data_IF_917445744304
#
_entry.id   IF_917445744304
#
_cell.length_a   1.000
_cell.length_b   1.000
_cell.length_c   1.000
_cell.angle_alpha   90.00
_cell.angle_beta   90.00
_cell.angle_gamma   90.00
#
_symmetry.space_group_name_H-M   'P 1'
#
loop_
_entity.id
_entity.type
_entity.pdbx_description
1 polymer ?
#
# COMPACT_ATOMS: atom_id res chain seq x y z
N UNK A 1 59.73 -3.64 -7.23
CA UNK A 1 59.75 -3.46 -6.27
C UNK A 1 59.75 -1.63 -5.67
N UNK A 2 58.66 -1.54 -4.95
CA UNK A 2 57.74 -1.66 -3.67
C UNK A 2 56.63 -0.95 -4.36
N UNK A 3 55.03 -1.94 -4.44
CA UNK A 3 53.89 -1.37 -4.66
C UNK A 3 53.37 -0.24 -3.83
N UNK A 4 53.29 0.68 -3.48
CA UNK A 4 52.79 1.93 -3.07
C UNK A 4 51.23 2.37 -3.53
N UNK A 5 50.52 1.42 -4.18
CA UNK A 5 48.99 1.95 -4.18
C UNK A 5 48.00 1.31 -3.58
N UNK A 6 48.71 0.64 -2.42
CA UNK A 6 48.09 0.39 -1.10
C UNK A 6 47.17 1.04 0.02
N UNK A 7 47.08 1.99 -0.25
CA UNK A 7 46.94 2.92 0.88
C UNK A 7 45.68 3.74 0.53
N UNK A 8 45.22 3.73 -0.77
CA UNK A 8 43.65 4.66 -1.04
C UNK A 8 42.74 3.74 -1.09
N UNK A 9 42.96 1.77 -1.55
CA UNK A 9 41.95 1.40 -2.05
C UNK A 9 41.79 0.77 -0.08
N UNK A 10 42.15 0.94 0.70
CA UNK A 10 42.17 0.80 2.14
C UNK A 10 40.81 1.78 2.42
N UNK A 11 40.44 2.82 2.10
CA UNK A 11 40.01 3.86 2.32
C UNK A 11 38.26 4.00 1.72
N UNK A 12 38.53 2.89 1.03
CA UNK A 12 37.37 2.94 -0.06
C UNK A 12 36.03 1.33 0.67
N UNK A 13 37.03 0.90 1.44
CA UNK A 13 36.23 -0.34 1.77
C UNK A 13 35.32 0.19 3.36
N UNK A 14 35.73 0.91 3.71
CA UNK A 14 34.83 1.64 4.88
C UNK A 14 33.10 2.23 4.75
N UNK A 15 33.47 2.47 3.01
CA UNK A 15 31.94 2.44 2.99
C UNK A 15 31.49 0.91 2.89
N UNK A 16 30.86 0.33 3.69
CA UNK A 16 30.56 -0.43 3.94
C UNK A 16 29.18 -0.33 4.54
N UNK A 17 27.92 0.14 3.90
CA UNK A 17 26.77 0.78 4.22
C UNK A 17 26.45 -1.04 4.53
N UNK A 18 26.36 -0.99 5.69
CA UNK A 18 25.79 -2.04 6.24
C UNK A 18 23.48 -1.35 5.98
N UNK A 19 23.58 -2.16 4.78
CA UNK A 19 22.24 -2.92 4.59
C UNK A 19 21.50 -3.40 6.04
N UNK A 20 21.26 -2.64 7.01
CA UNK A 20 20.40 -2.70 8.05
C UNK A 20 19.35 -3.36 7.14
N UNK A 21 18.90 -4.61 7.24
CA UNK A 21 17.74 -4.65 6.51
C UNK A 21 16.75 -4.05 7.47
N UNK A 22 16.16 -2.79 7.38
CA UNK A 22 15.05 -1.93 8.21
C UNK A 22 13.86 -2.61 7.68
N UNK A 23 13.39 -3.35 8.27
CA UNK A 23 12.01 -4.11 8.42
C UNK A 23 10.91 -3.41 8.55
N UNK A 24 11.01 -2.26 7.39
CA UNK A 24 10.20 -1.14 7.00
C UNK A 24 8.49 -2.44 6.77
N UNK A 25 7.15 -1.86 7.57
CA UNK A 25 6.51 -2.26 7.57
C UNK A 25 5.77 -2.33 6.41
N UNK A 26 5.05 -2.72 5.55
CA UNK A 26 4.37 -3.18 4.15
C UNK A 26 2.67 -3.40 4.90
N UNK A 27 1.62 -2.33 4.24
CA UNK A 27 0.14 -2.53 4.29
C UNK A 27 -0.17 -3.52 2.98
N UNK A 28 -1.10 -4.07 2.70
CA UNK A 28 -1.98 -4.41 2.15
C UNK A 28 -3.18 -4.26 2.28
N UNK A 29 -3.50 -3.26 1.16
CA UNK A 29 -5.43 -3.01 1.09
C UNK A 29 -6.14 -3.64 0.16
N UNK A 30 -7.24 -4.50 0.66
CA UNK A 30 -8.03 -5.02 -0.29
C UNK A 30 -9.70 -4.84 -0.31
N UNK A 31 -9.79 -4.75 -1.36
CA UNK A 31 -11.44 -3.57 -1.52
C UNK A 31 -12.22 -4.65 -2.13
N UNK A 32 -13.14 -5.43 -1.75
CA UNK A 32 -14.05 -6.20 -2.13
C UNK A 32 -14.76 -6.20 -2.36
N UNK A 33 -15.75 -6.36 -3.59
CA UNK A 33 -17.28 -6.35 -4.22
C UNK A 33 -18.28 -7.11 -3.58
N UNK A 34 -19.21 -7.05 -2.12
CA UNK A 34 -19.99 -7.73 -1.50
C UNK A 34 -20.99 -7.20 -2.24
N UNK A 35 -21.42 -6.26 -2.83
CA UNK A 35 -22.77 -6.27 -3.78
C UNK A 35 -23.37 -7.11 -4.10
N UNK A 36 -24.73 -7.55 -4.02
CA UNK A 36 -25.55 -7.90 -4.62
C UNK A 36 -25.82 -8.41 -6.12
N UNK A 37 -26.10 -9.40 -6.61
CA UNK A 37 -25.82 -9.62 -7.79
C UNK A 37 -26.32 -9.00 -8.87
N UNK A 38 -27.80 -8.55 -8.38
CA UNK A 38 -28.29 -7.17 -9.06
C UNK A 38 -27.53 -6.26 -9.63
N UNK A 39 -26.54 -5.61 -8.76
CA UNK A 39 -25.43 -4.85 -8.93
C UNK A 39 -24.70 -4.77 -10.52
N UNK A 40 -24.66 -5.87 -10.94
CA UNK A 40 -23.81 -6.03 -11.59
C UNK A 40 -22.83 -6.09 -11.59
N UNK A 41 -21.76 -4.82 -11.39
CA UNK A 41 -20.51 -4.10 -11.38
C UNK A 41 -20.27 -3.26 -10.31
N UNK A 42 -18.97 -3.16 -9.45
CA UNK A 42 -18.97 -1.80 -8.56
C UNK A 42 -17.79 -1.11 -9.66
N UNK A 43 -17.81 0.43 -10.05
CA UNK A 43 -16.72 1.01 -10.42
C UNK A 43 -16.25 1.57 -9.39
N UNK A 44 -14.85 1.35 -9.10
CA UNK A 44 -13.93 1.81 -7.66
C UNK A 44 -12.77 2.70 -8.58
N UNK A 45 -12.34 3.93 -7.81
CA UNK A 45 -11.34 4.80 -7.94
C UNK A 45 -10.31 4.94 -6.71
N UNK A 46 -9.54 4.48 -6.91
CA UNK A 46 -8.48 4.37 -5.34
C UNK A 46 -7.61 5.41 -5.28
N UNK A 47 -7.54 6.60 -4.43
CA UNK A 47 -6.01 7.51 -4.41
C UNK A 47 -5.45 7.43 -2.97
N UNK A 48 -4.48 7.46 -2.46
CA UNK A 48 -3.64 8.41 -1.69
C UNK A 48 -3.53 9.99 -2.55
N UNK A 49 -2.82 10.70 -1.53
CA UNK A 49 -2.01 11.93 -1.87
C UNK A 49 -0.76 12.01 -2.73
N UNK A 50 0.10 10.98 -2.48
CA UNK A 50 0.92 10.26 -3.17
C UNK A 50 0.81 9.72 -3.74
N UNK A 51 -0.18 8.85 -4.31
CA UNK A 51 -0.33 7.41 -5.20
C UNK A 51 -1.61 8.05 -5.81
N UNK A 52 -1.93 7.15 -7.00
CA UNK A 52 -3.08 6.84 -7.82
C UNK A 52 -3.17 5.72 -7.95
N UNK A 53 -4.29 4.23 -7.40
CA UNK A 53 -4.29 3.02 -7.66
C UNK A 53 -4.93 3.13 -8.97
N UNK A 54 -5.96 3.92 -9.10
CA UNK A 54 -6.62 4.20 -11.09
C UNK A 54 -7.82 3.81 -10.65
N UNK A 55 -8.56 3.45 -11.71
CA UNK A 55 -10.23 2.89 -11.98
C UNK A 55 -10.05 1.49 -12.27
N UNK A 56 -10.81 0.82 -11.28
CA UNK A 56 -10.80 -0.77 -11.61
C UNK A 56 -12.79 -0.93 -11.54
N UNK A 57 -13.30 -2.17 -12.35
CA UNK A 57 -14.09 -2.50 -12.53
C UNK A 57 -14.18 -3.81 -11.83
N UNK A 58 -15.51 -4.50 -11.02
CA UNK A 58 -15.33 -5.41 -10.06
C UNK A 58 -16.69 -5.81 -9.91
N UNK A 59 -16.79 -7.58 -10.50
CA UNK A 59 -17.79 -8.64 -10.37
C UNK A 59 -17.84 -9.42 -8.84
N UNK A 60 -18.92 -9.30 -8.72
CA UNK A 60 -19.19 -9.97 -7.71
C UNK A 60 -18.15 -11.11 -7.00
N UNK A 61 -17.57 -10.54 -6.31
CA UNK A 61 -16.80 -11.20 -4.65
C UNK A 61 -15.35 -11.12 -5.85
N UNK A 62 -15.06 -10.23 -6.36
CA UNK A 62 -13.94 -9.65 -7.02
C UNK A 62 -13.31 -8.88 -6.61
N UNK A 63 -12.52 -8.51 -6.32
CA UNK A 63 -11.07 -7.81 -5.56
C UNK A 63 -10.17 -6.63 -6.08
N UNK A 64 -10.00 -5.24 -6.11
CA UNK A 64 -8.72 -4.81 -6.15
C UNK A 64 -8.13 -4.60 -4.90
N UNK A 65 -6.46 -4.77 -4.85
CA UNK A 65 -5.62 -4.75 -4.01
C UNK A 65 -4.58 -4.00 -3.83
N UNK A 66 -3.83 -3.69 -3.07
CA UNK A 66 -2.40 -2.94 -3.77
C UNK A 66 -1.42 -3.07 -2.41
N UNK A 67 0.07 -3.29 -2.18
CA UNK A 67 0.44 -2.95 -1.46
C UNK A 67 1.88 -1.76 -1.38
N UNK A 68 2.01 -1.31 -0.05
CA UNK A 68 2.65 -0.19 0.06
C UNK A 68 3.47 -0.13 1.40
N UNK A 69 4.75 0.25 1.29
CA UNK A 69 5.84 0.24 2.31
C UNK A 69 5.21 1.91 3.56
N UNK A 70 4.76 1.61 4.54
CA UNK A 70 4.87 2.59 5.36
C UNK A 70 6.34 3.34 5.83
N UNK A 71 6.36 4.41 4.90
CA UNK A 71 7.47 5.31 5.37
C UNK A 71 7.08 6.29 6.53
N UNK A 72 8.69 6.61 6.75
CA UNK A 72 8.62 7.77 8.06
C UNK A 72 7.66 8.85 7.98
N UNK A 73 7.09 8.80 7.22
CA UNK A 73 5.86 9.85 6.74
C UNK A 73 4.98 9.98 8.05
N UNK A 74 4.09 10.90 8.51
CA UNK A 74 3.29 10.92 9.70
C UNK A 74 1.91 10.36 9.31
N UNK A 75 1.26 10.11 8.25
CA UNK A 75 0.19 9.70 7.76
C UNK A 75 0.50 9.26 6.61
N UNK A 76 -0.33 7.76 6.41
CA UNK A 76 -0.81 7.49 4.98
C UNK A 76 -2.23 7.17 4.91
N UNK A 77 -2.97 7.42 3.89
CA UNK A 77 -4.37 7.11 3.87
C UNK A 77 -4.87 7.43 2.27
N UNK A 78 -5.40 6.20 2.58
CA UNK A 78 -6.02 5.68 0.88
C UNK A 78 -7.78 5.80 0.86
N UNK A 79 -8.25 6.97 0.30
CA UNK A 79 -9.73 6.82 -0.12
C UNK A 79 -10.29 6.14 -1.46
N UNK A 80 -11.32 5.79 -1.65
CA UNK A 80 -11.98 5.08 -2.87
C UNK A 80 -12.88 5.85 -2.83
N UNK A 81 -13.32 5.69 -4.39
CA UNK A 81 -14.58 6.50 -4.96
C UNK A 81 -15.29 5.56 -5.51
N UNK A 82 -16.49 4.50 -5.26
CA UNK A 82 -17.56 3.39 -5.55
C UNK A 82 -18.63 3.77 -6.14
N UNK A 83 -19.30 3.53 -7.52
CA UNK A 83 -20.13 3.76 -8.52
C UNK A 83 -20.54 2.16 -8.49
N UNK A 84 -21.74 2.17 -8.27
CA UNK A 84 -22.81 0.95 -8.79
C UNK A 84 -24.22 1.55 -8.66
N UNK A 85 -24.72 1.33 -10.27
CA UNK A 85 -26.58 1.22 -9.87
C UNK A 85 -26.39 2.76 -10.38
N UNK A 86 -27.32 3.48 -9.39
CA UNK A 86 -27.27 5.17 -9.60
C UNK A 86 -26.88 5.33 -8.11
N UNK A 87 -25.69 4.57 -7.44
CA UNK A 87 -25.46 5.14 -6.34
C UNK A 87 -24.04 5.55 -6.47
N UNK A 88 -23.69 6.07 -5.52
CA UNK A 88 -22.19 6.84 -5.46
C UNK A 88 -21.72 7.05 -4.72
N UNK A 89 -20.27 6.30 -3.91
CA UNK A 89 -20.21 6.43 -2.44
C UNK A 89 -18.70 6.93 -2.56
N UNK A 90 -18.06 7.54 -1.87
CA UNK A 90 -16.47 7.90 -1.84
C UNK A 90 -16.21 7.48 0.22
N UNK A 91 -14.86 6.50 0.05
CA UNK A 91 -14.68 6.06 2.06
C UNK A 91 -13.20 6.28 1.88
N UNK A 92 -12.76 6.44 3.42
CA UNK A 92 -11.64 5.89 3.69
C UNK A 92 -11.91 4.39 3.72
N UNK A 93 -10.46 4.16 3.36
CA UNK A 93 -10.27 2.35 2.71
C UNK A 93 -9.05 1.93 3.62
N UNK A 94 -8.14 2.93 3.98
CA UNK A 94 -7.11 2.80 4.74
C UNK A 94 -6.63 3.67 5.67
N UNK A 95 -6.26 4.15 6.78
CA UNK A 95 -5.67 4.84 7.28
C UNK A 95 -4.69 4.73 8.48
N UNK A 96 -3.60 5.42 8.68
CA UNK A 96 -2.35 4.99 9.44
C UNK A 96 -2.92 5.23 10.64
N UNK A 97 -3.47 4.53 11.42
CA UNK A 97 -3.78 4.99 13.05
C UNK A 97 -2.32 5.16 13.66
N UNK A 98 -2.06 5.77 14.83
CA UNK A 98 -0.79 5.96 15.32
C UNK A 98 -0.91 4.84 16.44
N UNK A 99 -1.29 3.64 16.07
CA UNK A 99 -1.53 2.62 17.29
C UNK A 99 -0.07 1.97 17.05
N UNK A 100 0.93 1.31 17.80
CA UNK A 100 1.60 0.65 18.26
C UNK A 100 1.41 -0.78 18.61
N UNK A 101 0.79 -1.53 17.41
CA UNK A 101 0.00 -2.67 17.07
C UNK A 101 0.60 -3.12 15.82
N UNK A 102 1.72 -4.35 16.87
CA UNK A 102 2.62 -5.28 15.75
C UNK A 102 1.16 -6.46 15.56
N UNK A 103 0.73 -6.08 13.95
CA UNK A 103 -0.10 -6.78 13.77
C UNK A 103 0.60 -7.76 12.65
N UNK A 104 0.71 -8.97 12.87
CA UNK A 104 1.38 -10.32 12.44
C UNK A 104 1.17 -10.16 10.84
N UNK A 105 0.31 -9.85 10.16
CA UNK A 105 -0.22 -9.48 8.98
C UNK A 105 -1.10 -8.11 8.93
N UNK A 106 0.25 -7.28 8.19
CA UNK A 106 -0.68 -5.76 7.42
C UNK A 106 -1.96 -5.81 6.79
N UNK A 107 -2.98 -6.57 6.64
CA UNK A 107 -3.61 -6.72 5.36
C UNK A 107 -5.06 -5.77 6.03
N UNK A 108 -5.56 -5.10 5.31
CA UNK A 108 -6.56 -4.52 5.70
C UNK A 108 -8.04 -4.67 4.50
N UNK A 109 -8.88 -5.76 4.99
CA UNK A 109 -10.14 -5.87 3.89
C UNK A 109 -11.10 -4.91 4.12
N UNK A 110 -11.50 -4.15 2.86
CA UNK A 110 -12.94 -3.32 2.74
C UNK A 110 -13.75 -3.53 1.95
N UNK A 111 -15.32 -4.29 2.72
CA UNK A 111 -16.08 -4.85 1.89
C UNK A 111 -17.13 -4.10 1.44
N UNK A 112 -17.57 -3.94 0.34
CA UNK A 112 -18.48 -3.12 0.16
C UNK A 112 -20.13 -4.06 -0.24
N UNK A 113 -20.65 -3.27 0.37
CA UNK A 113 -22.22 -3.49 0.47
C UNK A 113 -22.85 -2.83 0.80
N UNK A 114 -24.68 -3.24 0.71
CA UNK A 114 -25.44 -1.52 0.42
C UNK A 114 -25.58 -0.94 1.05
#
# INVERSE_FOLDING_TARGET
>A
MRSLFLLPVLALCLISTTSANVLVPYYEVHVVNALPYESQYLQVHCASKDDDIGYHTLYLGEEIHWRFKVGFFPSTLFFCHFWWNSKDKAFVVFEKENSLMCKRHMRVYKYIQR
#
